data_IF_320617071865
#
_entry.id   IF_320617071865
#
_cell.length_a   1.000
_cell.length_b   1.000
_cell.length_c   1.000
_cell.angle_alpha   90.00
_cell.angle_beta   90.00
_cell.angle_gamma   90.00
#
_symmetry.space_group_name_H-M   'P 1'
#
loop_
_entity.id
_entity.type
_entity.pdbx_description
1 polymer ?
#
# COMPACT_ATOMS: atom_id res chain seq x y z
N UNK A 1 -16.47 13.82 18.06
CA UNK A 1 -16.68 12.60 17.22
C UNK A 1 -16.95 11.75 18.01
N UNK A 2 -18.16 10.64 18.31
CA UNK A 2 -17.66 8.96 18.75
C UNK A 2 -17.65 8.15 17.74
N UNK A 3 -16.80 7.10 17.79
CA UNK A 3 -17.07 6.39 16.85
C UNK A 3 -17.17 4.83 17.21
N UNK A 4 -17.79 4.01 16.95
CA UNK A 4 -18.47 2.77 17.19
C UNK A 4 -17.35 1.66 16.29
N UNK A 5 -17.47 0.61 16.95
CA UNK A 5 -17.03 -0.55 16.07
C UNK A 5 -17.33 -1.09 15.42
N UNK A 6 -16.71 -1.37 14.45
CA UNK A 6 -17.59 -2.20 13.34
C UNK A 6 -17.63 -3.91 13.55
N UNK A 7 -18.48 -4.36 13.02
CA UNK A 7 -18.28 -6.17 13.51
C UNK A 7 -17.52 -6.82 12.52
N UNK A 8 -16.98 -7.83 13.49
CA UNK A 8 -15.59 -8.69 12.71
C UNK A 8 -16.11 -9.09 11.39
N UNK A 9 -15.08 -8.93 10.30
CA UNK A 9 -15.35 -9.32 8.82
C UNK A 9 -15.81 -8.17 8.35
N UNK A 10 -16.33 -7.38 8.97
CA UNK A 10 -16.63 -5.83 8.41
C UNK A 10 -15.26 -5.04 7.11
N UNK A 11 -15.41 -5.26 5.67
CA UNK A 11 -14.51 -5.25 5.02
C UNK A 11 -14.14 -3.40 5.35
N UNK A 12 -12.73 -3.17 5.27
CA UNK A 12 -12.09 -1.78 5.36
C UNK A 12 -13.03 -0.84 4.59
N UNK A 13 -12.71 -1.49 3.47
CA UNK A 13 -13.24 -0.71 2.23
C UNK A 13 -14.15 -1.37 1.16
N UNK A 14 -14.81 -1.00 0.29
CA UNK A 14 -15.47 -1.54 -1.00
C UNK A 14 -14.31 -2.13 -1.93
N UNK A 15 -14.74 -3.15 -2.40
CA UNK A 15 -13.71 -3.41 -3.88
C UNK A 15 -14.49 -3.29 -4.72
N UNK A 16 -13.26 -2.60 -5.31
CA UNK A 16 -13.29 -1.97 -6.89
C UNK A 16 -13.32 -2.73 -7.92
N UNK A 17 -13.84 -2.62 -9.04
CA UNK A 17 -13.81 -3.21 -10.84
C UNK A 17 -14.06 -2.61 -11.54
N UNK A 18 -14.01 -1.28 -11.39
CA UNK A 18 -13.65 -0.26 -12.22
C UNK A 18 -12.48 0.05 -12.82
N UNK A 19 -11.51 -0.24 -12.38
CA UNK A 19 -10.21 0.13 -12.32
C UNK A 19 -9.87 -0.30 -14.14
N UNK A 20 -10.02 0.21 -14.90
CA UNK A 20 -9.55 -0.08 -16.24
C UNK A 20 -8.15 0.42 -16.70
N UNK A 21 -7.69 -0.40 -17.26
CA UNK A 21 -5.91 0.56 -17.22
C UNK A 21 -5.86 0.63 -18.98
N UNK A 22 -6.17 1.15 -20.01
CA UNK A 22 -5.58 1.10 -21.05
C UNK A 22 -4.57 1.23 -21.57
N UNK A 23 -4.19 0.50 -22.33
CA UNK A 23 -2.25 0.93 -22.82
C UNK A 23 -2.52 0.29 -24.83
N UNK A 24 -2.13 1.74 -24.70
CA UNK A 24 -1.54 1.84 -26.13
C UNK A 24 -0.33 1.82 -26.86
N UNK A 25 0.21 1.17 -28.27
CA UNK A 25 1.36 1.11 -28.65
C UNK A 25 1.31 1.36 -29.93
N UNK A 26 2.38 2.37 -30.83
CA UNK A 26 2.55 2.02 -31.91
C UNK A 26 3.67 2.38 -32.60
N UNK A 27 4.06 1.81 -33.70
CA UNK A 27 5.41 1.39 -34.08
C UNK A 27 5.54 1.53 -35.62
N UNK A 28 6.52 2.33 -36.11
CA UNK A 28 6.53 3.09 -37.35
C UNK A 28 7.86 3.00 -38.52
N UNK A 29 8.06 2.39 -39.35
CA UNK A 29 9.01 2.07 -39.89
C UNK A 29 9.03 3.67 -40.80
N UNK A 30 9.85 4.11 -40.60
CA UNK A 30 10.25 5.83 -41.31
C UNK A 30 10.98 5.50 -42.81
N UNK A 31 12.02 4.53 -42.86
CA UNK A 31 12.68 4.28 -43.54
C UNK A 31 13.26 3.00 -43.58
N UNK A 32 13.23 1.78 -44.33
CA UNK A 32 13.81 0.48 -44.02
C UNK A 32 15.25 0.87 -45.31
N UNK A 33 15.35 1.77 -46.14
CA UNK A 33 16.66 1.40 -46.51
C UNK A 33 17.86 1.90 -45.30
N UNK A 34 17.32 2.70 -44.13
CA UNK A 34 17.99 3.42 -43.33
C UNK A 34 18.10 2.70 -41.76
N UNK A 35 17.19 1.19 -41.92
CA UNK A 35 16.46 0.92 -40.92
C UNK A 35 16.30 1.66 -39.69
N UNK A 36 14.99 3.06 -39.87
CA UNK A 36 14.92 3.60 -38.93
C UNK A 36 13.44 3.50 -38.49
N UNK A 37 12.93 3.13 -37.12
CA UNK A 37 11.70 3.36 -36.74
C UNK A 37 11.70 4.03 -35.75
N UNK A 38 10.70 4.33 -35.61
CA UNK A 38 9.86 5.55 -34.17
C UNK A 38 8.99 4.84 -33.73
N UNK A 39 8.95 4.48 -32.44
CA UNK A 39 8.17 3.99 -31.18
C UNK A 39 7.49 5.12 -30.62
N UNK A 40 6.16 4.89 -30.16
CA UNK A 40 5.58 5.36 -29.02
C UNK A 40 4.45 4.56 -28.15
N UNK A 41 4.70 4.91 -27.26
CA UNK A 41 3.31 4.38 -26.02
C UNK A 41 2.51 5.35 -25.42
N UNK A 42 0.93 5.22 -24.72
CA UNK A 42 0.74 5.43 -23.86
C UNK A 42 -0.29 4.73 -23.19
N UNK A 43 0.00 5.27 -21.78
CA UNK A 43 -0.96 4.15 -20.99
C UNK A 43 -1.27 4.75 -19.26
N UNK A 44 -2.48 3.84 -18.78
CA UNK A 44 -2.81 4.30 -17.80
C UNK A 44 -1.98 3.03 -16.62
N UNK A 45 -2.02 3.81 -15.62
CA UNK A 45 -1.29 2.76 -14.70
C UNK A 45 -2.07 3.10 -13.23
N UNK A 46 -2.60 2.00 -12.58
CA UNK A 46 -3.19 2.32 -11.13
C UNK A 46 -2.06 1.90 -9.77
N UNK A 47 -2.16 2.51 -9.43
CA UNK A 47 -1.13 2.26 -7.54
C UNK A 47 -2.11 1.61 -6.90
N UNK A 48 -1.52 0.51 -6.27
CA UNK A 48 -2.30 -0.56 -5.02
C UNK A 48 -2.71 0.52 -3.67
N UNK A 49 -1.54 1.07 -3.49
CA UNK A 49 -1.81 2.17 -2.16
C UNK A 49 -1.59 1.53 -1.24
N UNK A 50 -1.90 -0.06 -1.02
CA UNK A 50 -2.65 -0.51 0.48
C UNK A 50 -1.59 -1.00 1.21
N UNK A 51 -0.29 -0.51 1.15
CA UNK A 51 0.86 -0.65 1.76
C UNK A 51 0.39 -0.28 3.47
N UNK A 52 -0.23 0.92 3.79
CA UNK A 52 -0.78 1.03 5.15
C UNK A 52 -2.01 0.62 5.38
N UNK A 53 -2.36 -0.50 4.67
CA UNK A 53 -3.78 -1.15 5.25
C UNK A 53 -3.57 -1.94 6.47
N UNK A 54 -1.77 -2.78 6.04
CA UNK A 54 -1.22 -3.56 7.57
C UNK A 54 -1.46 -2.70 8.83
N UNK A 55 -1.26 -1.29 8.57
CA UNK A 55 -0.81 -0.70 9.55
C UNK A 55 -2.40 -1.22 10.87
N UNK A 56 -3.41 -1.05 10.72
CA UNK A 56 -4.51 -1.77 11.25
C UNK A 56 -4.27 -2.80 12.10
N UNK A 57 -3.35 -4.13 11.83
CA UNK A 57 -2.94 -5.10 11.70
C UNK A 57 -1.89 -5.18 13.51
N UNK A 58 -1.35 -4.25 13.61
CA UNK A 58 0.07 -3.71 14.45
C UNK A 58 -0.59 -3.16 15.80
N UNK A 59 -2.52 -3.11 15.86
CA UNK A 59 -2.98 -2.30 17.50
C UNK A 59 -3.89 -3.74 17.75
N UNK A 60 -5.09 -3.07 18.94
CA UNK A 60 -6.04 -3.56 19.11
C UNK A 60 -6.78 -4.32 17.48
N UNK A 61 -7.69 -5.07 17.84
CA UNK A 61 -7.28 -6.24 18.70
C UNK A 61 -6.39 -7.49 18.54
N UNK A 62 -5.34 -7.12 17.42
CA UNK A 62 -4.59 -7.97 17.28
C UNK A 62 -2.94 -7.64 17.69
N UNK A 63 -2.79 -6.38 19.00
CA UNK A 63 -1.96 -6.49 19.39
C UNK A 63 -2.33 -5.57 20.86
N UNK A 64 -1.65 -6.34 21.55
CA UNK A 64 -1.78 -5.62 23.38
C UNK A 64 -0.24 -5.07 24.05
N UNK A 65 0.17 -3.80 24.01
CA UNK A 65 1.59 -3.26 23.84
C UNK A 65 1.09 -2.52 25.75
N UNK A 66 2.01 -3.07 26.30
CA UNK A 66 2.25 -2.83 27.86
C UNK A 66 3.49 -2.03 28.18
N UNK A 67 3.12 -0.53 27.95
CA UNK A 67 4.38 0.25 28.06
C UNK A 67 4.47 0.54 30.03
N UNK A 68 5.94 0.04 30.51
CA UNK A 68 6.13 0.89 31.94
C UNK A 68 7.07 1.96 32.03
N UNK A 69 6.40 3.03 32.68
CA UNK A 69 7.14 4.28 32.58
C UNK A 69 7.07 4.62 33.94
N UNK A 70 6.77 3.99 35.45
CA UNK A 70 7.06 4.78 36.20
C UNK A 70 8.48 4.17 36.45
N UNK A 71 9.41 5.02 37.20
CA UNK A 71 11.16 4.91 38.21
C UNK A 71 10.51 3.88 39.18
N UNK A 72 9.17 3.67 40.02
CA UNK A 72 9.62 2.52 40.93
C UNK A 72 9.40 1.09 40.20
N UNK A 73 9.02 1.13 38.86
CA UNK A 73 8.70 -0.30 38.40
C UNK A 73 9.86 -0.48 37.21
N UNK A 74 10.80 0.36 36.84
CA UNK A 74 11.66 0.65 35.97
C UNK A 74 13.42 0.05 36.89
N UNK A 75 13.09 -1.09 37.93
CA UNK A 75 14.34 -1.82 38.67
C UNK A 75 15.27 -2.61 37.15
N UNK A 76 16.20 -3.18 37.49
CA UNK A 76 16.68 -4.15 37.11
C UNK A 76 17.51 -5.08 37.94
N UNK A 77 17.19 -5.77 38.16
CA UNK A 77 16.40 -6.63 37.29
C UNK A 77 14.60 -7.01 37.59
N UNK A 78 14.33 -6.31 36.47
CA UNK A 78 12.47 -6.52 36.47
C UNK A 78 11.96 -7.66 37.17
N UNK A 79 10.97 -6.95 37.80
CA UNK A 79 10.04 -8.16 38.63
C UNK A 79 8.80 -8.99 37.55
N UNK A 80 8.93 -10.32 37.51
CA UNK A 80 8.15 -11.32 36.63
C UNK A 80 6.36 -10.85 37.12
N UNK A 81 6.36 -10.12 37.94
CA UNK A 81 4.70 -9.89 37.72
C UNK A 81 4.48 -7.98 37.13
N UNK A 82 5.65 -7.59 36.59
CA UNK A 82 4.93 -6.67 36.12
C UNK A 82 5.65 -7.06 34.48
N UNK A 83 5.94 -8.28 34.35
CA UNK A 83 6.16 -8.60 32.70
C UNK A 83 5.20 -9.77 32.07
N UNK A 84 3.98 -9.67 33.11
CA UNK A 84 2.55 -10.58 32.97
C UNK A 84 1.90 -9.93 31.83
N UNK A 85 1.79 -10.87 30.23
CA UNK A 85 1.14 -10.14 29.22
C UNK A 85 -0.32 -9.72 29.86
N UNK A 86 -0.75 -8.65 29.25
CA UNK A 86 -2.11 -8.52 29.01
C UNK A 86 -2.93 -8.95 28.06
N UNK A 87 -3.99 -9.52 28.95
CA UNK A 87 -4.91 -10.70 27.77
C UNK A 87 -5.59 -9.75 26.93
N UNK A 88 -5.65 -10.22 25.58
CA UNK A 88 -6.81 -9.57 24.35
C UNK A 88 -7.85 -8.82 24.77
N UNK A 89 -8.23 -7.89 24.60
CA UNK A 89 -9.31 -6.93 24.75
C UNK A 89 -10.74 -7.35 23.96
N UNK A 90 -10.45 -8.76 23.63
CA UNK A 90 -11.56 -8.98 22.26
C UNK A 90 -12.71 -8.50 22.79
N UNK A 91 -13.27 -8.35 23.98
CA UNK A 91 -14.63 -8.43 24.84
C UNK A 91 -14.82 -7.40 26.01
N UNK A 92 -13.30 -6.22 25.89
CA UNK A 92 -13.66 -5.39 26.79
C UNK A 92 -14.72 -4.31 25.92
N UNK A 93 -15.68 -3.83 27.19
CA UNK A 93 -16.61 -2.52 26.69
C UNK A 93 -15.54 -1.21 26.48
N UNK A 94 -16.40 -0.49 25.39
CA UNK A 94 -15.47 0.94 25.32
C UNK A 94 -15.19 1.59 26.45
N UNK A 95 -14.32 1.96 26.53
CA UNK A 95 -13.43 3.32 25.93
C UNK A 95 -12.06 2.33 25.40
N UNK A 96 -11.62 2.39 24.50
CA UNK A 96 -10.57 1.30 24.01
C UNK A 96 -9.07 2.30 23.50
N UNK A 97 -8.63 1.69 24.54
CA UNK A 97 -6.90 2.80 24.49
C UNK A 97 -6.10 1.89 23.66
N UNK A 98 -6.39 2.49 22.19
CA UNK A 98 -5.34 1.95 21.22
C UNK A 98 -4.78 3.07 20.33
N UNK A 99 -4.05 2.67 19.43
CA UNK A 99 -4.35 3.54 18.50
C UNK A 99 -4.79 2.70 16.63
N UNK A 100 -6.02 3.67 16.32
CA UNK A 100 -6.51 3.28 15.10
C UNK A 100 -6.12 3.70 13.48
N UNK A 101 -6.01 3.25 12.94
CA UNK A 101 -6.14 3.31 11.33
C UNK A 101 -7.44 3.31 10.97
N UNK A 102 -7.64 4.09 9.97
CA UNK A 102 -8.99 4.75 9.42
C UNK A 102 -8.52 5.03 7.86
N UNK A 103 -9.46 4.10 7.31
CA UNK A 103 -9.39 4.26 5.31
C UNK A 103 -10.63 4.41 4.92
N UNK A 104 -11.18 5.47 3.92
CA UNK A 104 -11.99 5.98 3.27
C UNK A 104 -12.88 4.55 2.73
N UNK A 105 -14.13 4.40 2.95
CA UNK A 105 -14.65 3.11 2.50
C UNK A 105 -14.84 2.76 1.50
N UNK A 106 -14.95 4.29 0.69
CA UNK A 106 -14.73 5.00 -0.71
C UNK A 106 -13.68 4.58 -1.49
N UNK A 107 -12.44 3.91 -1.09
CA UNK A 107 -11.46 3.95 -1.30
C UNK A 107 -11.13 3.84 -3.03
N UNK A 108 -10.53 4.82 -3.58
CA UNK A 108 -10.19 4.97 -4.99
C UNK A 108 -8.70 5.29 -4.65
N UNK A 109 -8.47 4.18 -6.55
CA UNK A 109 -6.80 3.86 -6.35
C UNK A 109 -6.26 5.10 -6.91
N UNK A 110 -5.18 5.96 -6.52
CA UNK A 110 -4.18 6.77 -7.36
C UNK A 110 -3.65 6.50 -9.17
N UNK A 111 -3.92 7.26 -9.77
CA UNK A 111 -3.34 6.19 -10.75
C UNK A 111 -2.94 7.09 -11.96
N UNK A 112 -1.80 7.10 -12.08
CA UNK A 112 -0.66 7.57 -13.03
C UNK A 112 -0.57 7.69 -14.64
N UNK A 113 -0.63 8.29 -15.57
CA UNK A 113 -0.35 8.40 -17.19
C UNK A 113 0.79 8.30 -17.79
N UNK A 114 1.21 7.69 -18.09
CA UNK A 114 2.88 7.28 -18.52
C UNK A 114 2.30 7.50 -20.21
N UNK A 115 3.52 8.02 -20.70
CA UNK A 115 3.78 8.05 -22.05
C UNK A 115 5.47 8.07 -22.61
N UNK A 116 5.47 7.37 -23.84
CA UNK A 116 7.12 7.58 -23.87
C UNK A 116 7.20 7.24 -25.75
N UNK A 117 8.06 8.12 -26.43
CA UNK A 117 8.60 8.00 -27.64
C UNK A 117 10.07 7.74 -27.68
N UNK A 118 10.04 6.24 -28.30
CA UNK A 118 11.79 6.21 -28.97
C UNK A 118 12.07 6.71 -30.74
N UNK A 119 13.09 6.78 -30.99
CA UNK A 119 13.97 6.55 -32.13
C UNK A 119 14.94 5.39 -32.19
N UNK A 120 15.14 4.34 -33.24
CA UNK A 120 15.61 3.21 -33.82
C UNK A 120 16.38 3.59 -34.71
N UNK A 121 17.87 3.44 -34.95
CA UNK A 121 18.15 3.17 -36.00
C UNK A 121 19.32 2.14 -35.78
N UNK A 122 19.22 1.09 -37.10
CA UNK A 122 20.46 0.03 -37.14
C UNK A 122 21.73 0.60 -38.09
N UNK A 123 22.61 0.74 -37.70
CA UNK A 123 23.92 0.98 -38.58
C UNK A 123 24.64 -0.32 -38.80
N UNK A 124 25.07 -0.73 -39.80
CA UNK A 124 25.51 -2.09 -39.95
C UNK A 124 26.98 -1.42 -40.52
N UNK A 125 28.15 -1.92 -40.04
CA UNK A 125 29.39 -1.43 -39.85
C UNK A 125 29.69 -2.44 -41.37
N UNK A 126 29.87 -1.89 -42.42
CA UNK A 126 30.25 -2.46 -43.66
C UNK A 126 32.17 -2.23 -43.56
N UNK A 127 32.55 -3.80 -42.85
CA UNK A 127 34.15 -4.48 -43.11
C UNK A 127 34.40 -4.59 -44.80
N UNK A 128 35.10 -3.51 -45.54
CA UNK A 128 35.79 -3.92 -46.82
C UNK A 128 37.35 -4.11 -46.41
#
# INVERSE_FOLDING_TARGET
MTATLALAGTPQWKTEYDNFAPRFGVAFTVSEKQNLVVRGGIGLYYDLGTGTALRGYTSYPYNVTKTITNPAQLRFPANEIDLQPLPFLDASPPPYSSNFFFFDPSLKLPNTRQWNVSLEKVSAKSNR
#
